data_IF_826387230291
#
_entry.id   IF_826387230291
#
_cell.length_a   1.000
_cell.length_b   1.000
_cell.length_c   1.000
_cell.angle_alpha   90.00
_cell.angle_beta   90.00
_cell.angle_gamma   90.00
#
_symmetry.space_group_name_H-M   'P 1'
#
loop_
_entity.id
_entity.type
_entity.pdbx_description
1 polymer ?
#
# COMPACT_ATOMS: atom_id res chain seq x y z
N UNK A 1 34.20 -22.72 -11.72
CA UNK A 1 35.35 -22.08 -10.99
C UNK A 1 35.31 -20.90 -10.18
N UNK A 2 35.44 -21.10 -8.83
CA UNK A 2 34.70 -20.21 -8.01
C UNK A 2 35.11 -19.24 -7.80
N UNK A 3 34.80 -17.76 -8.89
CA UNK A 3 35.21 -16.18 -8.94
C UNK A 3 35.78 -15.82 -7.47
N UNK A 4 36.46 -15.64 -7.16
CA UNK A 4 37.34 -15.00 -5.85
C UNK A 4 36.75 -13.76 -5.67
N UNK A 5 36.22 -12.84 -6.87
CA UNK A 5 35.56 -11.57 -6.86
C UNK A 5 33.81 -11.45 -5.93
N UNK A 6 33.20 -13.31 -6.18
CA UNK A 6 32.30 -13.13 -5.49
C UNK A 6 31.98 -13.86 -3.86
N UNK A 7 33.50 -13.51 -3.79
CA UNK A 7 33.71 -14.09 -2.10
C UNK A 7 33.96 -12.96 -1.04
N UNK A 8 34.19 -11.16 -1.88
CA UNK A 8 34.53 -10.47 -1.04
C UNK A 8 33.30 -9.10 -0.91
N UNK A 9 32.18 -10.03 -0.86
CA UNK A 9 31.04 -9.13 -0.49
C UNK A 9 31.65 -8.71 0.94
N UNK A 10 31.67 -7.51 1.90
CA UNK A 10 31.84 -7.59 3.36
C UNK A 10 30.55 -8.13 3.91
N UNK A 11 30.82 -9.16 5.08
CA UNK A 11 29.60 -9.14 5.69
C UNK A 11 28.49 -8.03 5.45
N UNK A 12 28.99 -6.73 6.24
CA UNK A 12 28.28 -5.87 6.95
C UNK A 12 27.84 -5.55 5.42
N UNK A 13 28.39 -5.22 4.04
CA UNK A 13 27.58 -5.32 2.89
C UNK A 13 26.12 -6.17 2.43
N UNK A 14 26.54 -7.04 2.64
CA UNK A 14 25.39 -8.21 2.48
C UNK A 14 24.27 -8.36 3.37
N UNK A 15 24.68 -7.84 4.76
CA UNK A 15 24.01 -7.64 5.97
C UNK A 15 22.57 -6.31 5.25
N UNK A 16 23.36 -5.77 5.32
CA UNK A 16 22.91 -4.15 4.57
C UNK A 16 22.05 -4.42 3.23
N UNK A 17 22.47 -5.32 2.69
CA UNK A 17 21.11 -5.14 1.18
C UNK A 17 20.21 -6.38 1.64
N UNK A 18 20.85 -7.46 2.42
CA UNK A 18 19.51 -7.97 2.95
C UNK A 18 18.64 -7.44 3.63
N UNK A 19 18.94 -6.68 4.43
CA UNK A 19 17.59 -6.08 5.19
C UNK A 19 16.86 -4.88 4.13
N UNK A 20 17.83 -4.25 3.64
CA UNK A 20 16.86 -3.83 2.82
C UNK A 20 15.75 -4.08 1.73
N UNK A 21 16.53 -5.47 1.21
CA UNK A 21 15.26 -6.23 -0.12
C UNK A 21 14.42 -6.51 1.34
N UNK A 22 14.24 -7.01 2.32
CA UNK A 22 13.30 -7.21 3.52
C UNK A 22 12.52 -6.31 3.33
N UNK A 23 12.73 -5.29 4.10
CA UNK A 23 12.13 -3.55 4.23
C UNK A 23 11.12 -3.31 3.01
N UNK A 24 11.90 -3.99 1.35
CA UNK A 24 10.96 -2.79 0.41
C UNK A 24 10.18 -3.94 0.15
N UNK A 25 9.98 -5.28 0.40
CA UNK A 25 9.85 -6.40 0.26
C UNK A 25 8.63 -6.83 0.54
N UNK A 26 8.67 -5.73 1.76
CA UNK A 26 7.43 -5.10 3.08
C UNK A 26 6.61 -4.28 2.40
N UNK A 27 6.88 -3.36 2.31
CA UNK A 27 6.28 -2.24 1.55
C UNK A 27 5.58 -2.54 0.04
N UNK A 28 6.32 -2.96 -0.41
CA UNK A 28 5.45 -3.58 -1.79
C UNK A 28 4.46 -4.58 -0.94
N UNK A 29 4.35 -5.43 -0.68
CA UNK A 29 4.01 -6.49 0.02
C UNK A 29 2.12 -5.35 0.51
N UNK A 30 2.77 -4.24 1.65
CA UNK A 30 1.70 -3.64 1.95
C UNK A 30 0.67 -2.86 0.67
N UNK A 31 1.87 -2.04 -0.37
CA UNK A 31 1.10 -1.85 -1.70
C UNK A 31 0.07 -2.17 -2.11
N UNK A 32 0.21 -3.31 -2.07
CA UNK A 32 -0.88 -4.66 -3.13
C UNK A 32 -2.25 -5.23 -1.94
N UNK A 33 -1.60 -5.21 -0.86
CA UNK A 33 -2.68 -5.09 -0.06
C UNK A 33 -3.79 -4.33 0.48
N UNK A 34 -2.84 -3.02 -0.18
CA UNK A 34 -4.08 -1.39 0.31
C UNK A 34 -4.60 -1.27 -0.72
N UNK A 35 -3.79 -1.77 -2.42
CA UNK A 35 -4.66 -1.61 -3.59
C UNK A 35 -5.98 -2.50 -3.65
N UNK A 36 -5.41 -3.66 -3.12
CA UNK A 36 -6.90 -4.81 -3.25
C UNK A 36 -8.19 -3.99 -2.40
N UNK A 37 -7.73 -3.75 -1.07
CA UNK A 37 -8.58 -3.19 -0.29
C UNK A 37 -9.22 -1.37 -1.19
N UNK A 38 -8.49 -1.29 -1.88
CA UNK A 38 -9.47 0.45 -2.42
C UNK A 38 -10.21 -0.32 -3.46
N UNK A 39 -9.67 -1.43 -4.09
CA UNK A 39 -10.21 -2.16 -5.74
C UNK A 39 -11.94 -2.82 -4.86
N UNK A 40 -11.62 -3.33 -3.78
CA UNK A 40 -13.13 -4.29 -3.30
C UNK A 40 -13.91 -2.62 -2.33
N UNK A 41 -13.42 -1.95 -2.10
CA UNK A 41 -14.13 -1.28 -1.45
C UNK A 41 -15.02 0.07 -2.63
N UNK A 42 -14.52 0.02 -3.57
CA UNK A 42 -14.80 0.36 -5.00
C UNK A 42 -16.28 -0.30 -5.47
N UNK A 43 -15.65 -1.63 -5.57
CA UNK A 43 -17.02 -2.41 -6.04
C UNK A 43 -17.90 -2.62 -4.94
N UNK A 44 -17.76 -2.65 -3.39
CA UNK A 44 -18.86 -2.22 -2.72
C UNK A 44 -19.75 -1.05 -2.72
N UNK A 45 -19.33 -0.01 -2.94
CA UNK A 45 -19.62 1.60 -3.06
C UNK A 45 -20.86 1.22 -4.37
N UNK A 46 -20.14 0.56 -5.39
CA UNK A 46 -21.21 0.40 -6.68
C UNK A 46 -22.36 -0.15 -6.53
N UNK A 47 -22.29 -1.19 -5.40
CA UNK A 47 -23.20 -1.95 -5.08
C UNK A 47 -24.45 -1.51 -4.23
N UNK A 48 -23.70 -0.51 -2.76
CA UNK A 48 -24.13 0.75 -2.25
C UNK A 48 -25.29 1.54 -3.43
N UNK A 49 -24.96 2.63 -4.60
CA UNK A 49 -25.08 3.18 -5.56
C UNK A 49 -26.24 2.32 -5.89
N UNK A 50 -26.56 1.35 -5.88
CA UNK A 50 -27.34 0.68 -6.97
C UNK A 50 -29.11 0.43 -5.89
N UNK A 51 -28.43 0.20 -4.53
CA UNK A 51 -29.33 -0.17 -3.18
C UNK A 51 -29.91 1.18 -2.62
N UNK A 52 -29.94 2.10 -3.53
CA UNK A 52 -30.63 3.70 -2.86
C UNK A 52 -32.12 3.71 -2.44
N UNK A 53 -32.96 2.80 -3.34
CA UNK A 53 -34.30 2.20 -2.20
C UNK A 53 -34.25 1.20 -1.14
N UNK A 54 -33.26 0.39 -0.96
CA UNK A 54 -33.10 -0.07 0.02
C UNK A 54 -31.98 0.46 1.20
N UNK A 55 -32.11 1.16 1.59
CA UNK A 55 -31.24 1.80 3.29
C UNK A 55 -30.77 0.27 3.92
N UNK A 56 -31.45 -0.25 4.46
CA UNK A 56 -30.74 -1.50 4.82
C UNK A 56 -29.69 -2.30 4.61
N UNK A 57 -29.83 -2.63 3.88
CA UNK A 57 -28.98 -3.49 2.84
C UNK A 57 -27.62 -2.43 2.48
N UNK A 58 -28.04 -1.36 1.94
CA UNK A 58 -27.17 -0.51 1.79
C UNK A 58 -25.96 0.00 3.20
N UNK A 59 -26.59 -0.12 3.96
CA UNK A 59 -25.76 0.18 5.12
C UNK A 59 -24.99 -1.09 5.90
N UNK A 60 -25.37 -2.42 5.80
CA UNK A 60 -24.80 -3.50 5.88
C UNK A 60 -23.73 -3.47 5.05
N UNK A 61 -23.83 -3.15 3.41
CA UNK A 61 -22.78 -3.17 2.84
C UNK A 61 -21.58 -1.98 3.09
N UNK A 62 -22.20 -0.84 3.71
CA UNK A 62 -21.08 0.13 4.30
C UNK A 62 -20.37 -0.21 5.35
N UNK A 63 -20.91 -0.77 6.21
CA UNK A 63 -20.03 -1.34 7.34
C UNK A 63 -19.31 -2.80 6.76
N UNK A 64 -19.23 -3.53 5.70
CA UNK A 64 -18.75 -4.26 5.42
C UNK A 64 -16.80 -3.24 4.42
N UNK A 65 -17.46 -2.20 3.78
CA UNK A 65 -16.46 -1.57 3.82
C UNK A 65 -15.65 -0.75 4.73
N UNK A 66 -16.28 -0.20 6.34
CA UNK A 66 -15.84 -0.15 6.75
C UNK A 66 -14.51 -1.27 7.52
N UNK A 67 -15.37 -1.93 7.74
CA UNK A 67 -14.67 -3.55 8.17
C UNK A 67 -12.96 -3.45 7.49
N UNK A 68 -13.35 -3.85 5.69
CA UNK A 68 -12.22 -3.87 4.66
C UNK A 68 -11.38 -2.70 5.18
N UNK A 69 -11.76 -1.43 5.14
CA UNK A 69 -10.36 0.08 5.07
C UNK A 69 -10.00 -0.46 6.48
N UNK A 70 -10.65 -0.62 7.80
CA UNK A 70 -10.15 -0.83 8.98
C UNK A 70 -8.58 -2.12 9.10
N UNK A 71 -9.53 -2.99 8.35
CA UNK A 71 -8.53 -4.15 8.58
C UNK A 71 -6.87 -3.76 7.68
N UNK A 72 -7.36 -2.88 6.68
CA UNK A 72 -6.15 -2.47 5.45
C UNK A 72 -5.00 -1.63 6.47
N UNK A 73 -5.69 -0.68 7.52
CA UNK A 73 -4.86 0.27 7.75
C UNK A 73 -3.12 -0.33 8.79
N UNK A 74 -3.42 -1.15 9.57
CA UNK A 74 -2.39 -2.27 10.06
C UNK A 74 -1.13 -2.16 9.41
N UNK A 75 -1.14 -2.70 8.60
CA UNK A 75 0.19 -2.79 7.46
C UNK A 75 0.62 -1.14 6.83
N UNK A 76 -0.24 -0.54 6.90
CA UNK A 76 -0.22 0.93 6.11
C UNK A 76 0.56 2.18 7.13
N UNK A 77 0.04 1.63 8.23
CA UNK A 77 0.12 2.39 9.64
C UNK A 77 1.78 1.69 10.10
N UNK A 78 1.86 0.84 10.37
CA UNK A 78 3.20 -0.06 10.50
C UNK A 78 4.30 0.65 9.04
N UNK A 79 3.94 0.64 8.18
CA UNK A 79 5.29 1.10 7.14
C UNK A 79 5.36 2.27 7.07
N UNK A 80 4.14 3.41 7.41
CA UNK A 80 4.36 4.69 7.92
C UNK A 80 5.13 5.07 9.06
N UNK A 81 5.00 4.21 9.74
CA UNK A 81 5.60 4.79 10.98
C UNK A 81 7.35 4.03 11.07
N UNK A 82 7.56 3.09 9.91
CA UNK A 82 9.02 2.47 9.72
C UNK A 82 9.51 3.55 9.33
N UNK A 83 9.41 4.91 8.35
CA UNK A 83 9.18 6.15 7.66
C UNK A 83 10.61 6.51 7.66
N UNK A 84 11.21 6.04 9.02
CA UNK A 84 12.43 7.42 9.24
C UNK A 84 13.68 5.73 8.78
N UNK A 85 13.47 4.67 9.30
CA UNK A 85 14.22 3.39 8.61
C UNK A 85 13.91 3.10 7.38
N UNK A 86 12.74 3.04 6.47
CA UNK A 86 13.04 2.86 5.53
C UNK A 86 13.81 3.61 4.75
N UNK A 87 13.37 5.25 4.80
CA UNK A 87 13.92 6.44 4.42
C UNK A 87 15.86 6.06 4.65
N UNK A 88 16.13 5.85 5.82
CA UNK A 88 17.83 5.44 5.73
C UNK A 88 17.82 4.07 4.98
N UNK A 89 17.79 2.99 4.96
CA UNK A 89 18.01 1.70 4.78
C UNK A 89 17.33 1.65 3.14
N UNK A 90 16.74 2.32 2.49
CA UNK A 90 16.71 2.50 1.19
C UNK A 90 17.38 3.99 0.41
N UNK A 91 18.09 4.69 1.26
CA UNK A 91 19.05 5.56 0.78
C UNK A 91 19.36 5.00 -0.97
N UNK A 92 19.48 6.01 -1.71
CA UNK A 92 19.79 5.84 -3.24
C UNK A 92 18.90 4.61 -4.23
N UNK A 93 17.83 4.37 -3.39
CA UNK A 93 17.27 3.21 -4.36
C UNK A 93 15.76 3.80 -4.86
N UNK A 94 15.76 3.86 -6.12
CA UNK A 94 15.15 4.64 -7.04
C UNK A 94 13.78 4.19 -6.57
N UNK A 95 12.64 5.61 -6.45
CA UNK A 95 11.22 4.79 -6.22
C UNK A 95 11.20 4.73 -4.89
N UNK A 96 11.84 5.02 -3.67
CA UNK A 96 11.86 4.71 -2.48
C UNK A 96 10.88 5.94 -1.94
N UNK A 97 11.51 7.19 -1.79
CA UNK A 97 11.08 8.32 -1.43
C UNK A 97 9.49 8.96 -2.26
N UNK A 98 8.93 8.40 -3.13
CA UNK A 98 8.36 8.23 -4.06
C UNK A 98 7.24 7.32 -3.68
N UNK A 99 7.74 6.24 -3.44
CA UNK A 99 6.52 5.17 -2.67
C UNK A 99 6.08 5.96 -1.21
N UNK A 100 6.74 6.22 -0.47
CA UNK A 100 6.46 7.00 0.86
C UNK A 100 5.81 7.92 0.96
N UNK A 101 5.68 8.73 -0.17
CA UNK A 101 5.01 10.03 -0.44
C UNK A 101 3.55 9.48 -0.61
N UNK A 102 3.41 8.31 -1.38
CA UNK A 102 1.82 7.70 -1.82
C UNK A 102 1.55 7.22 -1.10
N UNK A 103 2.56 6.32 -0.04
CA UNK A 103 1.91 5.72 0.95
C UNK A 103 1.11 6.63 2.19
N UNK A 104 1.67 7.42 2.29
CA UNK A 104 1.11 8.79 3.57
C UNK A 104 -0.17 9.27 2.92
N UNK A 105 -0.02 9.81 1.65
CA UNK A 105 -1.08 10.44 0.87
C UNK A 105 -1.91 9.42 0.94
N UNK A 106 -2.06 8.37 0.62
CA UNK A 106 -2.85 7.21 0.41
C UNK A 106 -3.81 6.54 1.89
N UNK A 107 -2.64 6.73 2.99
CA UNK A 107 -3.45 6.85 3.83
C UNK A 107 -4.06 7.95 4.76
N UNK A 108 -3.56 9.45 4.35
CA UNK A 108 -4.80 10.36 4.49
C UNK A 108 -6.17 9.98 3.43
N UNK A 109 -5.87 9.47 2.43
CA UNK A 109 -7.33 9.50 1.83
C UNK A 109 -8.38 8.43 2.20
N UNK A 110 -7.67 7.03 2.73
CA UNK A 110 -7.80 5.96 3.29
C UNK A 110 -8.43 5.92 4.34
N UNK A 111 -7.90 6.81 5.34
CA UNK A 111 -8.49 7.54 6.89
C UNK A 111 -9.54 8.32 6.54
N UNK A 112 -9.46 9.06 5.53
CA UNK A 112 -10.95 10.26 5.36
C UNK A 112 -12.29 9.52 4.80
N UNK A 113 -12.33 8.31 4.34
CA UNK A 113 -12.68 7.76 3.64
C UNK A 113 -13.69 6.79 4.61
N UNK A 114 -12.81 5.93 5.54
CA UNK A 114 -12.99 5.48 6.74
C UNK A 114 -13.34 6.34 7.71
N UNK A 115 -13.44 7.46 8.18
CA UNK A 115 -13.75 8.00 9.01
C UNK A 115 -15.31 8.79 8.83
N UNK A 116 -15.61 9.06 7.20
CA UNK A 116 -16.79 9.74 6.80
C UNK A 116 -17.93 8.29 6.82
N UNK A 117 -17.47 7.36 6.28
CA UNK A 117 -18.38 5.72 6.21
C UNK A 117 -18.78 6.05 7.73
N UNK A 118 -17.58 5.61 8.42
CA UNK A 118 -17.92 4.98 9.93
C UNK A 118 -19.09 6.32 10.96
N UNK A 119 -18.86 7.64 10.91
CA UNK A 119 -19.77 8.25 11.01
C UNK A 119 -21.00 8.19 10.47
N UNK A 120 -20.85 8.14 8.76
CA UNK A 120 -22.27 7.78 8.41
C UNK A 120 -23.62 6.24 8.70
N UNK A 121 -22.75 5.87 9.08
CA UNK A 121 -23.30 4.21 9.54
C UNK A 121 -23.90 4.89 11.12
N UNK A 122 -23.67 5.33 11.91
CA UNK A 122 -24.29 5.88 13.14
C UNK A 122 -25.94 6.89 12.86
N UNK A 123 -26.48 6.98 11.61
CA UNK A 123 -27.16 7.93 10.97
C UNK A 123 -28.32 6.87 10.08
N UNK A 124 -29.33 7.24 10.11
CA UNK A 124 -30.44 6.42 9.27
C UNK A 124 -30.91 6.74 7.40
N UNK A 125 -29.66 7.61 7.18
CA UNK A 125 -29.32 7.85 5.63
C UNK A 125 -28.82 7.76 5.08
N UNK A 126 -28.31 7.62 4.33
CA UNK A 126 -26.62 7.94 3.21
C UNK A 126 -27.10 9.78 2.40
N UNK A 127 -26.34 10.20 2.97
CA UNK A 127 -25.98 11.56 2.77
C UNK A 127 -24.40 11.85 2.16
N UNK A 128 -24.27 13.41 2.49
CA UNK A 128 -23.48 13.75 1.73
C UNK A 128 -21.93 13.28 2.16
N UNK A 129 -21.87 12.48 2.75
CA UNK A 129 -20.64 11.62 4.35
C UNK A 129 -20.73 10.18 2.91
N UNK A 130 -21.62 10.19 2.16
CA UNK A 130 -21.29 8.70 1.08
C UNK A 130 -20.58 9.44 0.38
N UNK A 131 -20.81 10.45 -0.42
CA UNK A 131 -20.38 10.94 -1.46
C UNK A 131 -18.73 11.36 -1.45
N UNK A 132 -18.52 12.31 -0.13
CA UNK A 132 -17.45 12.52 0.31
C UNK A 132 -16.44 11.19 0.40
N UNK A 133 -16.70 10.40 0.88
CA UNK A 133 -16.38 9.36 1.36
C UNK A 133 -15.62 8.07 -0.30
N UNK A 134 -17.12 8.16 -0.91
CA UNK A 134 -16.48 7.92 -2.41
C UNK A 134 -15.47 8.63 -2.91
N UNK A 135 -15.43 9.89 -2.87
CA UNK A 135 -14.35 10.99 -3.46
C UNK A 135 -13.09 10.63 -2.84
N UNK A 136 -13.29 10.29 -1.80
CA UNK A 136 -11.58 10.29 -1.08
C UNK A 136 -11.40 8.58 -1.46
N UNK A 137 -11.88 7.62 -2.00
CA UNK A 137 -11.26 6.37 -2.36
C UNK A 137 -11.20 6.70 -3.95
N UNK A 138 -11.71 7.52 -4.63
CA UNK A 138 -11.63 8.11 -6.00
C UNK A 138 -9.97 8.42 -6.00
N UNK A 139 -9.44 9.31 -4.85
CA UNK A 139 -8.32 10.11 -4.83
C UNK A 139 -7.50 8.93 -4.19
N UNK A 140 -7.74 8.20 -3.39
CA UNK A 140 -6.72 7.07 -3.02
C UNK A 140 -6.74 6.12 -4.48
N UNK A 141 -7.56 5.92 -5.11
CA UNK A 141 -7.05 5.26 -6.48
C UNK A 141 -6.06 5.71 -7.54
N UNK A 142 -6.13 7.26 -7.32
CA UNK A 142 -5.65 8.00 -8.37
C UNK A 142 -3.90 7.64 -8.03
N UNK A 143 -3.74 7.88 -6.15
CA UNK A 143 -2.43 7.41 -5.59
C UNK A 143 -1.81 6.05 -5.74
N UNK A 144 -2.85 5.46 -5.90
CA UNK A 144 -2.33 3.80 -5.99
C UNK A 144 -1.61 3.35 -6.98
N UNK A 145 -2.06 4.50 -8.24
CA UNK A 145 -1.33 4.12 -9.64
C UNK A 145 0.40 4.61 -9.35
N UNK A 146 0.15 5.68 -8.37
CA UNK A 146 1.64 6.27 -8.63
C UNK A 146 2.94 5.23 -8.08
N UNK A 147 1.53 4.54 -6.71
CA UNK A 147 2.45 3.72 -5.69
C UNK A 147 2.99 2.45 -6.35
N UNK A 148 2.07 2.10 -7.54
CA UNK A 148 2.51 0.67 -8.23
C UNK A 148 3.64 1.14 -9.18
N UNK A 149 3.96 2.17 -9.70
CA UNK A 149 4.74 2.68 -10.30
C UNK A 149 6.14 2.95 -9.62
N UNK A 150 5.99 3.50 -8.59
CA UNK A 150 7.34 2.96 -7.51
C UNK A 150 7.61 1.85 -7.07
N UNK A 151 6.62 0.93 -6.57
CA UNK A 151 6.45 -0.56 -6.26
C UNK A 151 7.54 -1.04 -7.17
N UNK A 152 7.44 -0.94 -8.73
CA UNK A 152 7.69 -1.58 -9.94
C UNK A 152 9.64 -0.83 -9.51
N UNK A 153 9.82 0.02 -9.99
CA UNK A 153 11.05 0.62 -9.44
C UNK A 153 11.71 -0.28 -8.67
N UNK A 154 10.91 -0.44 -7.17
CA UNK A 154 12.39 -0.91 -6.22
C UNK A 154 12.07 -2.45 -6.58
N UNK A 155 11.08 -3.15 -7.23
CA UNK A 155 11.53 -4.40 -7.57
C UNK A 155 12.26 -4.37 -8.49
N UNK A 156 12.60 -3.40 -9.50
CA UNK A 156 13.86 -3.22 -10.53
C UNK A 156 15.14 -3.40 -9.75
N UNK A 157 14.75 -2.27 -9.00
CA UNK A 157 16.06 -2.78 -8.13
C UNK A 157 16.70 -3.96 -7.12
N UNK A 158 15.64 -4.36 -6.59
CA UNK A 158 16.13 -6.01 -6.08
C UNK A 158 16.48 -7.04 -7.06
N UNK A 159 15.65 -7.20 -8.52
CA UNK A 159 15.90 -8.24 -9.46
C UNK A 159 17.58 -7.77 -9.95
N UNK A 160 17.96 -6.52 -10.40
CA UNK A 160 19.64 -6.55 -10.56
C UNK A 160 20.31 -5.94 -9.75
N UNK A 161 20.01 -6.94 -8.33
CA UNK A 161 20.99 -7.28 -7.44
C UNK A 161 21.09 -8.64 -7.21
N UNK A 162 19.90 -9.33 -7.77
CA UNK A 162 19.87 -10.40 -7.23
C UNK A 162 20.56 -11.31 -8.29
N UNK A 163 20.30 -10.98 -10.03
CA UNK A 163 20.98 -11.52 -10.84
C UNK A 163 22.04 -11.35 -10.60
N UNK A 164 23.21 -10.04 -10.50
CA UNK A 164 24.53 -10.08 -10.40
C UNK A 164 24.95 -10.90 -9.06
N UNK A 165 24.22 -11.56 -8.25
CA UNK A 165 24.39 -12.82 -7.38
C UNK A 165 24.76 -14.45 -8.04
N UNK A 166 23.68 -14.21 -8.95
CA UNK A 166 23.60 -15.66 -9.97
C UNK A 166 24.52 -15.94 -10.69
N UNK A 167 25.47 -14.90 -11.18
CA UNK A 167 26.10 -15.56 -12.61
C UNK A 167 27.32 -16.61 -12.17
N UNK A 168 27.63 -17.32 -11.35
CA UNK A 168 29.17 -17.95 -11.30
C UNK A 168 28.54 -19.66 -10.89
N UNK A 169 27.92 -20.08 -11.37
CA UNK A 169 27.54 -21.91 -11.52
C UNK A 169 27.75 -22.42 -12.70
N UNK A 170 28.75 -22.13 -13.92
CA UNK A 170 29.35 -22.87 -14.48
C UNK A 170 30.63 -23.48 -14.95
#
# INVERSE_FOLDING_TARGET
GNSPLASIIPKGLSNFVSQTNQLISKGIAVARQVKQAVSDVKSAVEIVKNLKNNPLAALSEISGIVNTLGGSFSGLAEMVGLGKAFATLTEGVRGTAGFMQDLTTLSGHLNTAYSLFKSGIEGDELGEWFDLGVKAIESAEVVSESLAKNSAKMTAWIAIRADSGEDNDE
#
